data_IF_656296484266
#
_entry.id   IF_656296484266
#
_cell.length_a   1.000
_cell.length_b   1.000
_cell.length_c   1.000
_cell.angle_alpha   90.00
_cell.angle_beta   90.00
_cell.angle_gamma   90.00
#
_symmetry.space_group_name_H-M   'P 1'
#
loop_
_entity.id
_entity.type
_entity.pdbx_description
1 polymer ?
#
# COMPACT_ATOMS: atom_id res chain seq x y z
N UNK A 1 -1.35 -3.54 24.94
CA UNK A 1 -1.96 -2.26 24.38
C UNK A 1 -0.74 -0.90 24.33
N UNK A 2 -0.40 -0.53 23.48
CA UNK A 2 0.73 0.31 23.34
C UNK A 2 0.22 1.16 23.00
N UNK A 3 -0.16 2.53 23.52
CA UNK A 3 -0.87 4.07 22.89
C UNK A 3 0.05 4.72 22.43
N UNK A 4 0.28 4.36 20.86
CA UNK A 4 0.90 5.05 20.15
C UNK A 4 0.15 6.23 20.11
N UNK A 5 0.45 7.15 20.69
CA UNK A 5 -0.37 9.09 20.87
C UNK A 5 0.82 8.75 19.11
N UNK A 6 -0.20 8.71 17.80
CA UNK A 6 -0.35 9.07 16.85
C UNK A 6 0.15 10.59 16.84
N UNK A 7 0.64 11.74 15.75
CA UNK A 7 0.98 12.77 15.54
C UNK A 7 -0.96 12.85 14.74
N UNK A 8 -1.53 13.96 15.71
CA UNK A 8 -2.85 14.20 15.59
C UNK A 8 -2.87 14.76 13.40
N UNK A 9 -3.92 13.91 12.75
CA UNK A 9 -4.22 13.99 11.62
C UNK A 9 -5.23 15.05 11.25
N UNK A 10 -4.98 15.92 10.47
CA UNK A 10 -6.15 17.05 9.86
C UNK A 10 -7.86 16.33 10.24
N UNK A 11 -8.64 17.18 10.60
CA UNK A 11 -10.11 16.63 10.00
C UNK A 11 -11.01 18.31 8.86
N UNK A 12 -10.90 18.03 7.61
CA UNK A 12 -10.98 18.41 6.69
C UNK A 12 -12.80 18.62 6.80
N UNK A 13 -13.62 19.97 6.95
CA UNK A 13 -14.92 20.10 6.54
C UNK A 13 -15.03 20.52 5.21
N UNK A 14 -15.83 19.56 4.55
CA UNK A 14 -16.12 19.60 3.05
C UNK A 14 -18.00 19.40 2.93
N UNK A 15 -18.48 19.71 1.71
CA UNK A 15 -19.52 19.76 1.16
C UNK A 15 -19.27 18.34 0.41
N UNK A 16 -20.92 17.32 0.86
CA UNK A 16 -20.67 16.49 -0.19
C UNK A 16 -21.05 17.00 -1.03
N UNK A 17 -20.77 16.31 -2.75
CA UNK A 17 -20.48 16.58 -4.13
C UNK A 17 -21.86 16.45 -4.65
N UNK A 18 -23.14 15.67 -3.93
CA UNK A 18 -24.44 15.00 -4.34
C UNK A 18 -25.68 15.95 -3.76
N UNK A 19 -25.04 15.74 -2.44
CA UNK A 19 -26.45 16.63 -1.33
C UNK A 19 -26.02 18.40 -1.01
N UNK A 20 -24.69 18.21 -1.42
CA UNK A 20 -24.40 19.48 -0.10
C UNK A 20 -24.02 19.54 1.03
N UNK A 21 -24.61 18.45 1.96
CA UNK A 21 -24.64 18.42 3.18
C UNK A 21 -23.09 18.69 3.79
N UNK A 22 -22.64 19.56 5.05
CA UNK A 22 -21.44 19.68 5.39
C UNK A 22 -21.37 17.59 6.18
N UNK A 23 -20.15 17.97 5.49
CA UNK A 23 -19.41 16.43 6.77
C UNK A 23 -18.17 16.48 6.67
N UNK A 24 -17.83 16.09 7.63
CA UNK A 24 -15.99 16.33 8.01
C UNK A 24 -15.48 14.94 7.70
N UNK A 25 -14.42 14.94 6.97
CA UNK A 25 -13.84 13.90 6.51
C UNK A 25 -12.24 13.99 7.35
N UNK A 26 -12.17 12.73 8.30
CA UNK A 26 -10.98 12.32 9.36
C UNK A 26 -10.10 11.46 8.71
N UNK A 27 -8.91 12.11 8.39
CA UNK A 27 -7.80 11.77 7.53
C UNK A 27 -7.11 10.62 8.47
N UNK A 28 -7.47 10.63 9.50
CA UNK A 28 -6.63 9.50 10.70
C UNK A 28 -7.75 8.21 10.82
N UNK A 29 -9.01 8.20 9.67
CA UNK A 29 -9.94 7.08 9.87
C UNK A 29 -10.27 6.70 8.38
N UNK A 30 -10.16 7.87 8.01
CA UNK A 30 -10.60 7.70 6.20
C UNK A 30 -10.30 6.53 5.54
N UNK A 31 -10.52 5.85 4.66
CA UNK A 31 -9.64 5.12 3.34
C UNK A 31 -8.91 5.79 2.56
N UNK A 32 -8.08 6.11 2.22
CA UNK A 32 -6.75 6.50 1.31
C UNK A 32 -6.06 5.93 0.47
N UNK A 33 -6.33 6.55 -0.86
CA UNK A 33 -5.13 6.19 -1.89
C UNK A 33 -3.81 6.86 -1.97
N UNK A 34 -2.82 6.81 -2.34
CA UNK A 34 -1.43 7.24 -2.23
C UNK A 34 -0.96 7.50 -3.86
N UNK A 35 -0.43 8.75 -4.42
CA UNK A 35 -0.70 8.89 -6.15
C UNK A 35 0.86 9.74 -5.50
N UNK A 36 1.89 9.01 -6.28
CA UNK A 36 3.34 9.38 -6.37
C UNK A 36 2.98 10.25 -8.20
N UNK A 37 3.32 11.63 -7.76
CA UNK A 37 3.93 12.10 -9.38
C UNK A 37 5.21 12.42 -9.19
N UNK A 38 6.09 12.17 -10.21
CA UNK A 38 7.32 12.99 -10.72
C UNK A 38 7.12 14.16 -11.43
N UNK A 39 7.39 15.01 -10.49
CA UNK A 39 7.22 16.99 -11.76
C UNK A 39 8.68 17.63 -11.22
N UNK A 40 9.28 17.01 -13.04
CA UNK A 40 10.44 17.59 -13.13
C UNK A 40 11.37 16.92 -12.02
N UNK A 41 11.94 16.85 -11.55
CA UNK A 41 13.46 16.76 -10.66
C UNK A 41 12.92 16.20 -9.19
N UNK A 42 11.09 16.76 -8.60
CA UNK A 42 10.84 16.59 -7.55
C UNK A 42 9.63 15.50 -7.51
N UNK A 43 9.82 14.31 -6.90
CA UNK A 43 9.09 13.69 -6.38
C UNK A 43 7.76 14.33 -5.47
N UNK A 44 6.58 14.46 -5.90
CA UNK A 44 5.29 14.76 -5.31
C UNK A 44 4.25 13.64 -4.60
N UNK A 45 4.08 13.67 -3.18
CA UNK A 45 3.14 12.53 -2.90
C UNK A 45 1.83 13.72 -2.59
N UNK A 46 0.83 12.64 -3.33
CA UNK A 46 -0.46 13.68 -3.40
C UNK A 46 -1.00 11.85 -3.08
N UNK A 47 -2.36 11.86 -1.34
CA UNK A 47 -3.48 11.24 -0.72
C UNK A 47 -4.38 11.59 -1.26
N UNK A 48 -5.54 10.93 -1.44
CA UNK A 48 -6.97 11.30 -1.81
C UNK A 48 -7.57 10.22 -0.50
N UNK A 49 -8.32 11.02 0.30
CA UNK A 49 -8.99 10.52 1.44
C UNK A 49 -10.51 10.23 0.49
N UNK A 50 -11.49 8.75 1.39
CA UNK A 50 -12.47 8.81 0.58
C UNK A 50 -13.34 8.67 2.38
N UNK A 51 -14.38 9.51 2.20
CA UNK A 51 -15.30 8.69 2.95
C UNK A 51 -17.04 9.03 2.46
N UNK A 52 -17.87 8.02 3.00
CA UNK A 52 -18.92 8.40 2.85
C UNK A 52 -20.10 9.01 3.58
N UNK A 53 -20.74 10.06 2.42
CA UNK A 53 -21.64 11.18 2.74
C UNK A 53 -22.51 10.28 4.09
N UNK A 54 -23.06 10.62 5.52
CA UNK A 54 -23.99 10.13 5.96
C UNK A 54 -25.50 9.98 5.74
N UNK A 55 -25.54 11.19 4.88
CA UNK A 55 -27.23 11.60 4.05
C UNK A 55 -27.48 10.98 3.24
N UNK A 56 -26.93 10.41 2.07
CA UNK A 56 -26.40 10.41 0.84
C UNK A 56 -26.05 9.35 0.35
N UNK A 57 -25.30 8.58 1.04
CA UNK A 57 -24.13 7.37 1.19
C UNK A 57 -23.39 7.91 -0.45
N UNK A 58 -22.97 9.03 -0.70
CA UNK A 58 -22.21 9.19 -1.78
C UNK A 58 -20.80 9.01 -1.39
N UNK A 59 -19.71 8.69 -2.30
CA UNK A 59 -18.72 8.57 -1.92
C UNK A 59 -17.63 10.02 -2.20
N UNK A 60 -17.42 10.39 -1.16
CA UNK A 60 -16.49 12.20 -1.54
C UNK A 60 -15.30 12.27 -1.24
N UNK A 61 -14.20 12.38 -2.15
CA UNK A 61 -12.94 12.27 -2.60
C UNK A 61 -12.47 13.92 -1.88
N UNK A 62 -11.08 13.50 -1.02
CA UNK A 62 -10.44 14.52 -0.25
C UNK A 62 -8.77 14.35 -0.97
N UNK A 63 -8.60 15.45 -1.37
CA UNK A 63 -6.93 15.03 -2.08
C UNK A 63 -6.17 16.72 -1.08
N UNK A 64 -5.19 15.21 -0.96
CA UNK A 64 -4.14 16.87 0.32
C UNK A 64 -2.77 16.63 -0.04
N UNK A 65 -1.85 17.37 -0.26
CA UNK A 65 -0.28 17.22 -0.71
C UNK A 65 0.58 17.35 0.25
N UNK A 66 -0.50 17.89 1.50
CA UNK A 66 0.70 18.26 2.78
C UNK A 66 1.03 17.13 3.76
N UNK A 67 2.25 17.17 4.04
CA UNK A 67 2.63 15.30 4.71
C UNK A 67 2.03 15.84 6.30
N UNK A 68 2.13 17.37 6.56
CA UNK A 68 2.02 17.25 8.12
C UNK A 68 0.11 16.66 8.33
N UNK A 69 -0.87 16.75 6.97
CA UNK A 69 -2.18 16.84 7.73
C UNK A 69 -2.39 14.95 7.68
N UNK A 70 -1.44 14.60 7.57
CA UNK A 70 -1.60 13.06 6.97
C UNK A 70 -1.59 12.34 8.14
N UNK A 71 -0.74 12.84 9.50
CA UNK A 71 -0.59 12.35 10.83
C UNK A 71 -0.05 10.94 10.23
N UNK A 72 0.36 10.49 11.27
CA UNK A 72 1.42 9.11 11.23
C UNK A 72 0.94 7.94 10.77
N UNK A 73 0.20 8.17 9.49
CA UNK A 73 -0.17 6.77 8.55
C UNK A 73 1.16 6.70 8.45
N UNK A 74 1.31 5.13 8.49
CA UNK A 74 2.56 4.53 7.75
C UNK A 74 2.03 4.05 6.46
N UNK A 75 2.60 4.32 5.44
CA UNK A 75 2.93 3.60 4.15
C UNK A 75 3.38 2.77 3.68
N UNK A 76 3.22 1.52 3.45
CA UNK A 76 4.44 0.37 2.95
C UNK A 76 5.04 1.15 1.79
N UNK A 77 6.76 1.10 2.09
CA UNK A 77 7.40 1.89 1.30
C UNK A 77 7.57 1.20 -0.83
N UNK A 78 7.49 2.03 -1.41
CA UNK A 78 7.51 0.95 -2.52
C UNK A 78 8.69 0.41 -2.83
N UNK A 79 9.76 0.63 -2.18
CA UNK A 79 10.72 -0.36 -1.77
C UNK A 79 10.38 -2.07 -1.26
N UNK A 80 9.65 -1.29 -0.07
CA UNK A 80 9.31 -2.83 0.34
C UNK A 80 8.69 -3.64 -0.24
N UNK A 81 7.75 -3.28 -0.91
CA UNK A 81 7.30 -3.97 -2.09
C UNK A 81 7.80 -4.51 -3.21
N UNK A 82 8.25 -4.28 -3.83
CA UNK A 82 9.79 -4.51 -4.72
C UNK A 82 10.42 -5.78 -4.53
N UNK A 83 10.74 -5.22 -2.80
CA UNK A 83 12.07 -6.20 -2.10
C UNK A 83 11.25 -8.24 -2.19
N UNK A 84 10.01 -7.87 -1.80
CA UNK A 84 8.98 -8.57 -1.28
C UNK A 84 8.66 -9.11 -2.59
N UNK A 85 7.95 -9.03 -3.66
CA UNK A 85 8.04 -9.28 -5.09
C UNK A 85 9.00 -9.68 -5.26
N UNK A 86 10.82 -9.33 -5.47
CA UNK A 86 11.87 -10.26 -6.30
C UNK A 86 11.85 -11.07 -5.22
N UNK A 87 12.20 -11.62 -3.53
CA UNK A 87 12.63 -12.41 -2.89
C UNK A 87 11.46 -13.29 -3.42
N UNK A 88 10.54 -13.43 -3.69
CA UNK A 88 9.29 -14.50 -4.00
C UNK A 88 10.00 -14.98 -5.57
N UNK A 89 9.94 -14.42 -6.64
CA UNK A 89 10.49 -14.64 -7.26
C UNK A 89 11.90 -15.94 -7.68
N UNK A 90 12.76 -15.19 -6.57
CA UNK A 90 14.44 -15.59 -6.18
C UNK A 90 14.07 -16.88 -5.66
N UNK A 91 12.92 -17.02 -4.30
CA UNK A 91 12.91 -18.10 -3.82
C UNK A 91 11.83 -20.00 -5.40
N UNK A 92 11.12 -19.33 -5.55
CA UNK A 92 10.41 -20.28 -6.74
C UNK A 92 11.70 -20.51 -7.77
N UNK A 93 12.54 -19.94 -8.22
CA UNK A 93 13.39 -20.05 -9.28
C UNK A 93 14.39 -21.24 -8.70
N UNK A 94 15.00 -20.61 -7.51
CA UNK A 94 16.20 -21.64 -6.69
C UNK A 94 15.29 -22.99 -6.85
N UNK A 95 13.64 -22.81 -5.67
CA UNK A 95 13.45 -23.98 -5.25
C UNK A 95 13.50 -24.80 -6.37
N UNK A 96 13.17 -24.51 -7.44
CA UNK A 96 12.81 -25.19 -8.69
C UNK A 96 13.98 -26.08 -9.12
N UNK A 97 15.23 -24.85 -9.37
CA UNK A 97 16.58 -25.39 -9.59
C UNK A 97 16.93 -26.49 -8.26
N UNK A 98 16.65 -26.49 -7.22
CA UNK A 98 17.27 -27.37 -6.31
C UNK A 98 16.11 -28.56 -6.90
N UNK A 99 15.70 -28.54 -6.42
CA UNK A 99 14.16 -30.12 -6.88
C UNK A 99 14.93 -30.89 -8.41
N UNK A 100 15.40 -29.55 -9.60
CA UNK A 100 15.76 -30.08 -10.37
C UNK A 100 17.46 -30.88 -10.15
N UNK A 101 18.15 -30.44 -9.34
CA UNK A 101 19.45 -30.92 -9.05
C UNK A 101 18.97 -32.33 -8.04
N UNK A 102 18.43 -32.49 -7.08
CA UNK A 102 18.11 -33.53 -6.70
C UNK A 102 17.65 -34.97 -7.55
N UNK A 103 16.48 -34.45 -8.46
CA UNK A 103 15.82 -35.18 -9.42
C UNK A 103 16.83 -35.59 -10.30
N UNK A 104 17.53 -35.16 -10.73
CA UNK A 104 19.09 -35.56 -11.29
C UNK A 104 19.65 -36.42 -10.78
N UNK A 105 20.15 -36.54 -9.60
CA UNK A 105 21.26 -36.61 -8.70
C UNK A 105 20.67 -38.70 -8.46
N UNK A 106 19.28 -38.25 -8.03
CA UNK A 106 18.48 -39.58 -7.87
C UNK A 106 18.04 -40.24 -9.14
N UNK A 107 17.81 -40.07 -10.33
CA UNK A 107 18.07 -40.48 -11.57
C UNK A 107 19.62 -41.32 -11.67
N UNK A 108 20.67 -40.44 -11.53
CA UNK A 108 21.97 -40.61 -11.82
C UNK A 108 22.03 -42.05 -10.59
N UNK A 109 21.55 -41.94 -9.50
CA UNK A 109 22.15 -43.23 -8.59
C UNK A 109 20.86 -43.79 -8.95
N UNK A 110 19.86 -44.22 -9.52
CA UNK A 110 19.14 -45.65 -9.58
C UNK A 110 19.63 -46.12 -11.13
N UNK A 111 19.79 -45.26 -12.53
CA UNK A 111 20.58 -45.89 -13.64
C UNK A 111 22.51 -45.91 -13.18
N UNK A 112 22.87 -45.50 -12.19
CA UNK A 112 24.34 -46.16 -12.26
C UNK A 112 24.18 -47.14 -11.53
N UNK A 113 23.36 -47.55 -10.82
CA UNK A 113 23.51 -49.43 -10.21
C UNK A 113 23.41 -49.88 -11.12
N UNK A 114 22.39 -49.85 -11.93
CA UNK A 114 22.29 -50.77 -13.67
C UNK A 114 22.93 -51.06 -14.46
#
# INVERSE_FOLDING_TARGET
MTNIEGKPAARKKVNCTNCQTPMTVDFNTAEFSRLMKVVGRQKVEERSFYEKCPQCGARNIVTSQNPVEWGDRKVPSFGAILVTGFLSVVMIVGGLGVLGFFAWQGIKTLFGWI
#
